data_IF_192007378103
#
_entry.id   IF_192007378103
#
_cell.length_a   1.000
_cell.length_b   1.000
_cell.length_c   1.000
_cell.angle_alpha   90.00
_cell.angle_beta   90.00
_cell.angle_gamma   90.00
#
_symmetry.space_group_name_H-M   'P 1'
#
loop_
_entity.id
_entity.type
_entity.pdbx_description
1 polymer ?
#
# COMPACT_ATOMS: atom_id res chain seq x y z
N UNK A 1 -34.59 -0.06 -21.90
CA UNK A 1 -34.61 0.87 -20.46
C UNK A 1 -33.40 0.36 -19.54
N UNK A 2 -32.53 0.87 -19.22
CA UNK A 2 -32.04 2.11 -18.95
C UNK A 2 -30.34 2.75 -19.42
N UNK A 3 -30.09 3.55 -20.20
CA UNK A 3 -29.26 3.74 -19.95
C UNK A 3 -28.55 4.77 -18.88
N UNK A 4 -27.90 4.28 -18.21
CA UNK A 4 -26.73 5.77 -17.54
C UNK A 4 -25.68 5.69 -17.88
N UNK A 5 -25.08 6.43 -18.98
CA UNK A 5 -24.51 8.16 -18.90
C UNK A 5 -23.57 7.93 -18.25
N UNK A 6 -22.34 8.53 -18.71
CA UNK A 6 -21.12 8.91 -18.42
C UNK A 6 -20.96 9.65 -16.96
N UNK A 7 -20.16 9.63 -16.18
CA UNK A 7 -19.34 10.41 -14.91
C UNK A 7 -18.02 10.24 -15.18
N UNK A 8 -17.47 11.34 -15.74
CA UNK A 8 -15.61 11.48 -15.85
C UNK A 8 -15.99 12.42 -14.53
N UNK A 9 -15.13 12.13 -13.43
CA UNK A 9 -14.34 13.11 -12.52
C UNK A 9 -12.76 13.50 -12.40
N UNK A 10 -12.71 14.47 -13.57
CA UNK A 10 -11.00 14.63 -13.32
C UNK A 10 -11.36 15.10 -11.93
N UNK A 11 -10.30 14.79 -11.68
CA UNK A 11 -9.14 15.82 -10.45
C UNK A 11 -7.70 15.65 -10.51
N UNK A 12 -6.78 16.42 -10.48
CA UNK A 12 -5.78 17.62 -11.10
C UNK A 12 -4.02 17.17 -11.24
N UNK A 13 -3.32 17.56 -12.13
CA UNK A 13 -2.40 18.65 -12.56
C UNK A 13 -1.65 18.91 -11.27
N UNK A 14 -0.12 17.54 -11.43
CA UNK A 14 0.62 18.08 -10.69
C UNK A 14 1.24 20.09 -10.49
N UNK A 15 1.36 20.56 -9.12
CA UNK A 15 1.92 22.06 -9.11
C UNK A 15 3.55 21.52 -8.72
N UNK A 16 4.24 21.96 -9.63
CA UNK A 16 5.64 21.89 -9.34
C UNK A 16 6.15 23.12 -9.19
N UNK A 17 6.25 23.37 -7.64
CA UNK A 17 6.85 24.84 -7.22
C UNK A 17 8.19 24.54 -7.19
N UNK A 18 8.92 24.83 -7.83
CA UNK A 18 9.90 25.70 -7.81
C UNK A 18 10.47 26.91 -7.24
N UNK A 19 11.27 26.25 -5.95
CA UNK A 19 11.46 27.52 -5.03
C UNK A 19 12.93 27.89 -5.90
N UNK A 20 12.62 29.34 -5.67
CA UNK A 20 13.76 30.68 -6.00
C UNK A 20 14.56 30.61 -4.79
N UNK A 21 15.91 30.88 -4.56
CA UNK A 21 16.62 30.84 -3.78
C UNK A 21 17.22 32.01 -3.68
N UNK A 22 16.89 32.69 -2.67
CA UNK A 22 16.99 33.92 -2.03
C UNK A 22 18.28 33.94 -0.55
N UNK A 23 19.68 34.09 -0.68
CA UNK A 23 20.35 34.40 0.29
C UNK A 23 20.03 35.58 1.22
N UNK A 24 19.29 35.71 2.61
CA UNK A 24 19.50 36.49 3.05
C UNK A 24 20.01 35.86 4.50
N UNK A 25 21.47 37.02 5.16
CA UNK A 25 22.06 36.70 6.52
C UNK A 25 21.55 36.77 7.62
N UNK A 26 21.49 36.44 8.67
CA UNK A 26 21.69 36.16 10.19
C UNK A 26 20.83 37.38 11.10
N UNK A 27 20.05 37.13 11.58
CA UNK A 27 20.21 37.61 12.89
C UNK A 27 19.95 36.82 14.07
N UNK A 28 20.83 36.20 15.11
CA UNK A 28 20.55 35.39 16.47
C UNK A 28 20.02 35.77 17.34
N UNK A 29 18.34 35.96 18.18
CA UNK A 29 17.93 35.92 19.30
C UNK A 29 17.80 34.66 20.18
N UNK A 30 18.34 34.13 20.99
CA UNK A 30 18.40 32.95 21.39
C UNK A 30 16.93 33.17 22.17
N UNK A 31 15.42 32.74 22.07
CA UNK A 31 14.57 32.46 23.19
C UNK A 31 14.04 31.30 22.70
N UNK A 32 14.32 30.98 24.36
CA UNK A 32 13.76 29.41 24.59
C UNK A 32 12.60 28.68 24.02
N UNK A 33 12.55 27.85 23.45
CA UNK A 33 11.03 27.60 22.88
C UNK A 33 10.02 27.22 23.63
N UNK A 34 9.51 27.92 23.97
CA UNK A 34 8.17 27.15 24.79
C UNK A 34 7.64 26.09 23.50
N UNK A 35 7.62 25.10 24.48
CA UNK A 35 6.50 23.89 23.30
C UNK A 35 5.50 24.56 22.95
N UNK A 36 5.18 25.73 22.75
CA UNK A 36 4.06 26.02 21.70
C UNK A 36 3.04 24.70 21.39
N UNK A 37 1.98 24.42 21.75
CA UNK A 37 1.47 22.81 21.03
C UNK A 37 1.03 23.20 19.43
N UNK A 38 1.88 22.99 19.10
CA UNK A 38 1.69 23.33 17.52
C UNK A 38 -0.23 22.91 17.08
N UNK A 39 -1.28 23.83 16.95
CA UNK A 39 -2.47 22.93 16.49
C UNK A 39 -2.29 22.25 15.49
N UNK A 40 -2.61 20.84 15.20
CA UNK A 40 -2.42 20.13 13.99
C UNK A 40 -3.72 20.35 13.39
N UNK A 41 -3.14 20.80 11.89
CA UNK A 41 -4.44 21.40 11.25
C UNK A 41 -4.87 20.06 10.26
N UNK A 42 -5.77 20.12 9.73
CA UNK A 42 -6.57 18.98 9.38
C UNK A 42 -6.21 18.40 7.43
N UNK A 43 -5.39 20.18 7.35
CA UNK A 43 -4.19 19.24 5.98
C UNK A 43 -3.14 18.55 6.30
N UNK A 44 -2.69 18.88 7.98
CA UNK A 44 -1.44 17.47 7.89
C UNK A 44 -1.71 16.62 8.42
N UNK A 45 -3.11 16.48 8.78
CA UNK A 45 -3.65 14.92 8.49
C UNK A 45 -3.75 14.40 6.86
N UNK A 46 -4.61 14.87 6.37
CA UNK A 46 -4.58 14.18 4.87
C UNK A 46 -3.64 14.36 4.23
N UNK A 47 -2.08 15.33 4.26
CA UNK A 47 -1.11 14.82 3.53
C UNK A 47 -0.46 13.73 4.17
N UNK A 48 -0.30 13.23 5.57
CA UNK A 48 -0.03 12.02 6.07
C UNK A 48 -0.59 10.77 5.62
N UNK A 49 -2.00 10.31 5.45
CA UNK A 49 -3.01 10.43 5.14
C UNK A 49 -2.75 9.95 3.70
N UNK A 50 -2.36 10.68 2.84
CA UNK A 50 -1.84 10.62 1.63
C UNK A 50 -0.87 10.16 1.14
N UNK A 51 -0.15 10.26 1.81
CA UNK A 51 1.02 9.72 1.89
C UNK A 51 1.25 7.92 2.23
N UNK A 52 0.49 7.88 3.21
CA UNK A 52 0.35 6.40 4.08
C UNK A 52 -0.43 5.49 2.69
N UNK A 53 -2.01 6.01 2.10
CA UNK A 53 -2.37 5.78 1.25
C UNK A 53 -1.85 5.14 -0.08
N UNK A 54 -0.37 6.00 -0.45
CA UNK A 54 0.10 5.56 -1.62
C UNK A 54 0.97 4.60 -1.62
N UNK A 55 1.31 4.86 -0.28
CA UNK A 55 2.60 4.16 0.40
C UNK A 55 1.95 2.25 -0.51
N UNK A 56 0.74 2.46 0.59
CA UNK A 56 0.29 0.76 0.55
C UNK A 56 -0.58 0.11 -0.68
N UNK A 57 -0.86 1.59 -1.65
CA UNK A 57 -1.42 1.34 -2.70
C UNK A 57 -0.40 1.01 -3.95
N UNK A 58 0.92 1.75 -3.59
CA UNK A 58 1.86 1.19 -4.40
C UNK A 58 2.64 -0.40 -4.50
N UNK A 59 2.78 -0.64 -2.72
CA UNK A 59 3.17 -1.69 -2.87
C UNK A 59 2.17 -2.94 -2.95
N UNK A 60 1.02 -3.17 -2.89
CA UNK A 60 -0.36 -3.65 -3.40
C UNK A 60 -0.22 -3.88 -4.73
N UNK A 61 0.28 -3.21 -5.60
CA UNK A 61 0.23 -3.30 -7.04
C UNK A 61 1.53 -3.85 -7.28
N UNK A 62 2.40 -3.43 -6.79
CA UNK A 62 3.77 -3.94 -7.17
C UNK A 62 4.06 -5.76 -6.43
N UNK A 63 2.83 -5.93 -5.47
CA UNK A 63 2.84 -7.41 -5.03
C UNK A 63 1.91 -8.40 -6.19
N UNK A 64 1.17 -7.75 -6.60
CA UNK A 64 0.63 -8.10 -8.00
C UNK A 64 1.15 -8.16 -9.17
N UNK A 65 2.15 -7.13 -9.46
CA UNK A 65 3.14 -7.51 -10.61
C UNK A 65 3.75 -8.35 -10.47
N UNK A 66 4.36 -9.02 -9.40
CA UNK A 66 5.12 -10.20 -8.71
C UNK A 66 4.33 -11.50 -9.09
N UNK A 67 3.04 -11.58 -9.01
CA UNK A 67 1.98 -12.82 -9.48
C UNK A 67 1.66 -13.01 -10.64
N UNK A 68 2.60 -12.11 -11.70
CA UNK A 68 2.38 -12.08 -13.17
C UNK A 68 3.29 -13.24 -13.74
N UNK A 69 4.42 -13.61 -13.27
CA UNK A 69 5.39 -14.75 -13.25
C UNK A 69 4.99 -15.69 -12.97
N UNK A 70 4.38 -16.26 -12.43
CA UNK A 70 3.81 -17.69 -11.53
C UNK A 70 4.94 -17.70 -10.62
N UNK A 71 4.90 -18.93 -9.90
CA UNK A 71 5.95 -19.34 -9.08
C UNK A 71 6.07 -21.49 -9.61
N UNK A 72 6.87 -21.49 -8.52
CA UNK A 72 7.42 -23.16 -8.98
C UNK A 72 6.16 -24.20 -8.46
N UNK A 73 5.21 -23.45 -7.31
CA UNK A 73 4.00 -24.14 -7.11
C UNK A 73 2.78 -24.30 -8.31
N UNK A 74 3.10 -22.75 -9.29
CA UNK A 74 1.96 -22.61 -10.45
C UNK A 74 2.51 -23.35 -11.34
N UNK A 75 3.75 -23.72 -11.75
CA UNK A 75 4.39 -24.24 -12.72
C UNK A 75 4.17 -25.92 -12.64
N UNK A 76 4.23 -26.65 -11.25
CA UNK A 76 3.91 -27.58 -11.10
C UNK A 76 2.36 -28.04 -11.37
N UNK A 77 1.38 -27.09 -11.08
CA UNK A 77 -0.10 -27.35 -11.13
C UNK A 77 -0.76 -27.24 -12.53
N UNK A 78 0.42 -26.43 -13.50
CA UNK A 78 -0.02 -26.46 -14.86
C UNK A 78 0.61 -27.48 -15.77
N UNK A 79 2.11 -27.78 -15.46
CA UNK A 79 2.19 -29.11 -15.80
C UNK A 79 1.60 -30.41 -15.68
N UNK A 80 0.81 -30.88 -14.42
CA UNK A 80 -0.30 -31.65 -14.10
C UNK A 80 -1.34 -31.81 -14.82
N UNK A 81 -2.20 -30.14 -15.23
CA UNK A 81 -3.13 -29.87 -15.67
C UNK A 81 -2.33 -30.08 -17.15
N UNK A 82 -1.66 -29.91 -17.65
CA UNK A 82 -1.23 -30.25 -19.23
C UNK A 82 -0.83 -32.29 -19.56
N UNK A 83 -0.66 -32.91 -18.29
CA UNK A 83 -0.27 -33.97 -18.50
C UNK A 83 -1.86 -34.95 -18.96
N UNK A 84 -2.96 -34.13 -17.72
CA UNK A 84 -4.00 -34.86 -17.82
C UNK A 84 -4.90 -34.94 -19.01
N UNK A 85 -4.95 -33.14 -19.51
CA UNK A 85 -4.89 -32.70 -20.92
C UNK A 85 -4.50 -33.66 -21.80
N UNK A 86 -3.35 -34.23 -21.82
CA UNK A 86 -3.09 -34.65 -23.05
C UNK A 86 -3.18 -36.42 -23.37
N UNK A 87 -3.08 -37.03 -21.63
CA UNK A 87 -3.26 -38.43 -21.32
C UNK A 87 -4.69 -38.55 -20.82
N UNK A 88 -6.06 -38.06 -20.93
CA UNK A 88 -6.90 -38.16 -20.64
C UNK A 88 -7.29 -39.72 -19.96
N UNK A 89 -6.80 -40.21 -18.72
CA UNK A 89 -7.19 -41.60 -18.19
C UNK A 89 -8.48 -42.15 -19.01
N UNK A 90 -8.36 -43.73 -19.52
CA UNK A 90 -9.22 -44.69 -19.74
C UNK A 90 -10.98 -44.45 -19.63
N UNK A 91 -11.10 -43.61 -18.83
CA UNK A 91 -12.82 -43.28 -19.01
C UNK A 91 -13.27 -41.89 -18.72
N UNK A 92 -12.52 -41.44 -19.86
CA UNK A 92 -12.77 -40.15 -20.38
C UNK A 92 -13.84 -39.34 -20.71
N UNK A 93 -14.20 -38.09 -19.71
CA UNK A 93 -14.84 -36.99 -20.50
C UNK A 93 -13.81 -36.57 -21.09
N UNK A 94 -14.37 -36.07 -22.47
CA UNK A 94 -13.21 -35.23 -23.19
C UNK A 94 -13.27 -33.77 -22.27
N UNK A 95 -12.56 -33.13 -21.76
CA UNK A 95 -12.71 -31.89 -21.32
C UNK A 95 -12.77 -31.03 -21.99
N UNK A 96 -14.07 -30.39 -22.42
CA UNK A 96 -14.75 -29.74 -23.29
C UNK A 96 -14.02 -28.33 -22.85
N UNK A 97 -13.19 -27.96 -21.61
CA UNK A 97 -12.62 -26.96 -21.77
C UNK A 97 -11.34 -26.71 -22.48
N UNK A 98 -11.09 -25.26 -23.31
CA UNK A 98 -9.60 -25.09 -23.89
C UNK A 98 -8.57 -25.39 -23.16
N UNK A 99 -7.35 -25.52 -23.91
CA UNK A 99 -5.98 -26.13 -23.16
C UNK A 99 -5.30 -25.54 -22.34
N UNK A 100 -5.07 -25.29 -21.03
CA UNK A 100 -4.24 -24.95 -20.17
C UNK A 100 -3.19 -23.94 -21.12
N UNK A 101 -3.53 -22.72 -20.28
CA UNK A 101 -2.77 -21.91 -21.28
C UNK A 101 -2.30 -20.87 -19.98
N UNK A 102 -0.74 -21.19 -20.12
CA UNK A 102 -0.05 -20.67 -18.40
C UNK A 102 0.13 -19.28 -18.87
N UNK A 103 0.54 -18.46 -19.56
CA UNK A 103 0.31 -17.30 -19.65
C UNK A 103 -0.82 -16.02 -19.94
N UNK A 104 -1.92 -16.84 -20.52
CA UNK A 104 -3.47 -16.27 -20.26
C UNK A 104 -3.74 -16.57 -19.07
N UNK A 105 -3.78 -17.50 -18.09
CA UNK A 105 -4.25 -17.54 -16.79
C UNK A 105 -3.59 -16.77 -15.70
N UNK A 106 -2.00 -16.50 -16.15
CA UNK A 106 -1.30 -15.88 -15.18
C UNK A 106 -1.75 -14.44 -15.31
N UNK A 107 -1.96 -14.12 -16.37
CA UNK A 107 -1.87 -12.72 -17.20
C UNK A 107 -3.89 -12.14 -16.40
N UNK A 108 -4.70 -13.13 -17.26
CA UNK A 108 -5.80 -12.76 -15.88
C UNK A 108 -5.91 -12.72 -14.88
N UNK A 109 -5.57 -13.84 -14.05
CA UNK A 109 -4.95 -13.57 -12.72
C UNK A 109 -4.56 -12.26 -11.78
N UNK A 110 -3.72 -12.04 -12.78
CA UNK A 110 -3.28 -10.86 -12.65
C UNK A 110 -4.04 -9.31 -12.77
N UNK A 111 -4.53 -9.56 -13.92
CA UNK A 111 -5.67 -7.87 -14.21
C UNK A 111 -6.83 -8.02 -13.33
N UNK A 112 -7.40 -9.32 -12.98
CA UNK A 112 -8.48 -9.27 -11.70
C UNK A 112 -8.11 -8.56 -10.26
N UNK A 113 -6.60 -9.14 -10.16
CA UNK A 113 -6.43 -8.71 -8.76
C UNK A 113 -5.68 -7.28 -8.71
N UNK A 114 -5.45 -6.66 -10.09
CA UNK A 114 -4.91 -5.30 -10.41
C UNK A 114 -6.78 -4.59 -10.73
N UNK A 115 -7.24 -4.82 -10.97
CA UNK A 115 -8.72 -4.22 -11.08
C UNK A 115 -9.48 -4.10 -9.58
N UNK A 116 -9.27 -5.11 -9.05
CA UNK A 116 -10.01 -5.46 -7.56
C UNK A 116 -8.88 -4.41 -6.64
N UNK A 117 -7.47 -4.45 -6.81
CA UNK A 117 -6.86 -3.06 -5.50
C UNK A 117 -7.78 -1.78 -6.21
N UNK A 118 -7.33 -1.65 -7.50
CA UNK A 118 -7.78 -0.03 -7.59
C UNK A 118 -9.03 -0.19 -7.29
N UNK A 119 -10.62 -0.66 -7.45
CA UNK A 119 -11.52 -0.73 -7.13
C UNK A 119 -11.98 -0.45 -5.65
N UNK A 120 -10.94 -1.61 -4.75
CA UNK A 120 -10.96 -0.81 -3.38
C UNK A 120 -10.61 0.17 -3.10
N UNK A 121 -9.67 0.61 -3.53
CA UNK A 121 -8.91 2.00 -2.99
C UNK A 121 -10.20 3.21 -3.14
N UNK A 122 -11.12 3.01 -4.51
CA UNK A 122 -11.47 3.79 -4.73
C UNK A 122 -13.10 3.64 -4.24
N UNK A 123 -13.51 2.80 -3.91
CA UNK A 123 -14.73 2.62 -2.83
C UNK A 123 -14.41 3.12 -1.32
N UNK A 124 -13.44 3.78 -0.55
CA UNK A 124 -13.08 3.80 0.50
C UNK A 124 -12.08 5.55 0.19
N UNK A 125 -11.96 5.49 -0.73
CA UNK A 125 -11.54 7.07 -1.01
C UNK A 125 -11.68 7.98 0.08
N UNK A 126 -13.10 8.55 0.12
CA UNK A 126 -13.80 9.32 0.85
C UNK A 126 -14.37 9.58 2.60
N UNK A 127 -13.30 8.85 3.01
CA UNK A 127 -13.37 8.34 4.37
C UNK A 127 -12.86 9.46 5.06
N UNK A 128 -11.72 10.38 4.50
CA UNK A 128 -11.51 11.44 5.04
C UNK A 128 -12.39 12.64 4.18
N UNK A 129 -13.51 12.55 3.79
CA UNK A 129 -13.59 13.83 3.09
C UNK A 129 -14.33 15.51 3.58
N UNK A 130 -14.99 14.44 5.01
CA UNK A 130 -15.94 15.16 5.60
C UNK A 130 -15.27 15.98 6.52
N UNK A 131 -15.73 17.31 6.45
CA UNK A 131 -15.31 18.60 6.98
C UNK A 131 -16.16 19.02 8.10
N UNK A 132 -16.06 19.69 9.57
CA UNK A 132 -15.47 18.56 10.32
C UNK A 132 -15.17 16.94 10.27
N UNK A 133 -13.59 16.59 10.68
CA UNK A 133 -13.46 15.20 10.48
C UNK A 133 -13.43 14.67 11.91
N UNK A 134 -14.43 13.63 11.98
CA UNK A 134 -14.77 12.79 13.26
C UNK A 134 -13.88 11.77 13.43
N UNK A 135 -13.86 11.80 14.93
CA UNK A 135 -13.31 9.67 15.40
C UNK A 135 -13.42 9.03 14.50
N UNK A 136 -14.99 8.91 14.21
CA UNK A 136 -15.38 7.52 13.17
C UNK A 136 -14.83 7.24 12.07
N UNK A 137 -14.41 8.79 11.39
CA UNK A 137 -14.27 9.01 10.10
C UNK A 137 -11.95 8.71 9.90
N UNK A 138 -11.43 9.16 11.22
CA UNK A 138 -10.60 8.56 11.52
C UNK A 138 -10.07 7.13 11.74
N UNK A 139 -11.18 6.48 12.29
CA UNK A 139 -10.78 5.14 12.61
C UNK A 139 -10.96 4.17 11.15
N UNK A 140 -11.62 4.98 10.16
CA UNK A 140 -12.56 4.11 9.35
C UNK A 140 -11.54 4.08 8.44
N UNK A 141 -10.67 5.54 8.31
CA UNK A 141 -9.55 5.35 7.39
C UNK A 141 -8.53 3.95 7.73
N UNK A 142 -7.79 4.55 9.26
CA UNK A 142 -7.21 3.26 10.05
C UNK A 142 -7.47 2.33 9.95
N UNK A 143 -8.34 1.45 9.86
CA UNK A 143 -9.13 0.26 9.75
C UNK A 143 -8.75 -0.43 8.23
N UNK A 144 -9.22 0.52 7.34
CA UNK A 144 -9.01 -0.16 6.00
C UNK A 144 -7.67 0.22 5.13
N UNK A 145 -6.86 0.61 5.71
CA UNK A 145 -5.04 1.35 5.68
C UNK A 145 -4.48 -0.07 6.50
N UNK A 146 -4.63 -1.04 8.06
CA UNK A 146 -4.02 -1.77 8.51
C UNK A 146 -4.84 -3.02 7.48
N UNK A 147 -5.97 -3.07 7.25
CA UNK A 147 -7.21 -4.33 6.61
C UNK A 147 -6.33 -4.70 5.46
N UNK A 148 -6.35 -3.07 4.35
CA UNK A 148 -5.44 -3.71 3.41
C UNK A 148 -4.19 -4.30 3.33
N UNK A 149 -2.93 -3.88 4.28
CA UNK A 149 -1.92 -4.52 4.05
C UNK A 149 -2.01 -5.75 4.82
N UNK A 150 -3.24 -6.05 5.33
CA UNK A 150 -3.10 -7.92 5.84
C UNK A 150 -3.78 -8.38 4.49
N UNK A 151 -4.22 -7.60 4.11
CA UNK A 151 -5.07 -8.86 2.94
C UNK A 151 -4.30 -8.74 1.40
N UNK A 152 -3.11 -7.83 1.15
CA UNK A 152 -1.54 -7.80 0.82
C UNK A 152 -1.18 -9.16 0.62
N UNK A 153 -0.77 -9.07 2.11
CA UNK A 153 0.20 -10.53 2.87
C UNK A 153 -0.26 -11.68 2.86
N UNK A 154 -1.77 -11.45 2.79
CA UNK A 154 -2.55 -12.90 2.85
C UNK A 154 -2.85 -13.60 1.45
N UNK A 155 -2.96 -12.41 0.32
CA UNK A 155 -2.78 -13.00 -0.99
C UNK A 155 -1.57 -13.53 -1.67
N UNK A 156 -0.73 -12.53 -0.89
CA UNK A 156 0.73 -13.39 -0.86
C UNK A 156 1.22 -15.04 -0.66
N UNK A 157 1.01 -14.91 0.42
CA UNK A 157 0.83 -16.04 1.38
C UNK A 157 0.02 -16.89 1.03
N UNK A 158 -1.30 -16.93 -0.08
CA UNK A 158 -2.33 -17.84 -0.34
C UNK A 158 -1.36 -18.63 -1.15
N UNK A 159 -1.55 -18.03 -1.99
CA UNK A 159 -0.36 -18.17 -3.46
C UNK A 159 1.10 -18.87 -3.06
N UNK A 160 1.59 -18.92 -2.04
CA UNK A 160 3.13 -19.56 -1.73
C UNK A 160 4.11 -18.60 -2.85
N UNK A 161 3.40 -17.08 -2.86
CA UNK A 161 4.53 -16.03 -3.25
C UNK A 161 5.83 -15.30 -1.84
N UNK A 162 7.09 -15.52 -2.37
CA UNK A 162 7.64 -14.68 -0.79
C UNK A 162 7.47 -13.03 -1.18
N UNK A 163 7.25 -12.50 0.24
CA UNK A 163 6.56 -11.39 0.39
C UNK A 163 7.68 -10.23 0.29
N UNK A 164 8.32 -9.39 -0.35
CA UNK A 164 9.35 -8.81 -0.35
C UNK A 164 8.82 -7.56 0.57
N UNK A 165 7.40 -7.31 0.63
CA UNK A 165 6.84 -5.52 1.27
C UNK A 165 6.74 -6.12 2.88
N UNK A 166 6.99 -7.52 3.55
CA UNK A 166 6.10 -7.48 4.41
C UNK A 166 6.62 -6.63 5.71
N UNK A 167 7.47 -6.01 5.87
CA UNK A 167 8.08 -4.79 7.17
C UNK A 167 8.20 -3.55 6.55
N UNK A 168 7.47 -3.51 4.72
CA UNK A 168 7.68 -1.92 4.35
C UNK A 168 6.56 -0.93 5.29
N UNK A 169 5.63 -1.26 5.52
CA UNK A 169 4.61 -0.87 6.21
C UNK A 169 5.48 0.31 7.36
N UNK A 170 5.46 1.27 7.22
CA UNK A 170 5.89 3.04 7.89
C UNK A 170 4.95 2.63 9.28
N UNK A 171 5.26 1.88 10.09
CA UNK A 171 4.38 1.99 11.66
C UNK A 171 4.73 3.15 12.77
N UNK A 172 6.13 3.30 12.56
CA UNK A 172 5.93 4.81 13.12
C UNK A 172 5.24 6.15 12.33
N UNK A 173 5.45 5.87 11.12
CA UNK A 173 4.45 6.99 11.04
C UNK A 173 2.87 6.86 11.14
N UNK A 174 2.40 5.57 11.01
CA UNK A 174 1.41 4.88 11.52
C UNK A 174 0.64 5.62 13.28
N UNK A 175 1.58 4.89 13.86
CA UNK A 175 1.65 5.50 15.03
C UNK A 175 1.46 7.61 15.50
N UNK A 176 2.56 7.83 14.40
CA UNK A 176 2.73 9.23 14.07
C UNK A 176 1.43 10.14 14.19
N UNK A 177 0.66 9.41 13.02
CA UNK A 177 -0.95 9.75 12.29
C UNK A 177 -2.02 9.47 13.31
N UNK A 178 -1.77 8.76 14.27
CA UNK A 178 -2.69 8.36 15.29
C UNK A 178 -2.88 9.44 16.39
N UNK A 179 -1.01 9.57 16.85
CA UNK A 179 -1.33 10.98 18.01
C UNK A 179 -1.20 12.27 16.96
N UNK A 180 -1.45 12.45 15.88
CA UNK A 180 -1.90 13.56 14.98
C UNK A 180 -3.50 14.04 15.36
N UNK A 181 -4.09 12.63 14.92
CA UNK A 181 -6.02 12.43 15.23
C UNK A 181 -6.36 12.91 16.76
N UNK A 182 -5.54 12.21 17.38
CA UNK A 182 -5.56 12.81 18.83
C UNK A 182 -5.51 14.09 18.93
N UNK A 183 -4.58 14.65 18.87
CA UNK A 183 -4.19 15.79 19.14
C UNK A 183 -5.87 16.96 18.07
N UNK A 184 -5.91 16.32 17.11
CA UNK A 184 -6.99 17.19 15.79
C UNK A 184 -8.38 17.24 16.83
N UNK A 185 -8.55 15.93 17.14
CA UNK A 185 -10.09 16.13 17.95
C UNK A 185 -10.12 16.81 19.51
N UNK A 186 -8.71 16.65 19.94
CA UNK A 186 -8.89 17.57 21.50
C UNK A 186 -8.71 16.71 22.05
N UNK A 187 -8.59 15.40 22.51
CA UNK A 187 -8.37 14.32 23.00
C UNK A 187 -6.86 14.62 23.38
N UNK A 188 -6.11 15.53 24.38
CA UNK A 188 -5.29 15.82 25.07
C UNK A 188 -5.74 15.11 26.96
N UNK A 189 -5.49 13.65 26.25
CA UNK A 189 -5.01 12.64 27.11
C UNK A 189 -3.56 12.33 27.72
N UNK A 190 -3.51 12.78 28.86
CA UNK A 190 -1.69 12.22 29.97
C UNK A 190 -2.12 10.56 29.84
N UNK A 191 -1.72 9.80 29.03
CA UNK A 191 -1.75 8.48 29.12
C UNK A 191 -0.17 8.22 29.15
N UNK A 192 0.05 8.35 30.21
CA UNK A 192 1.97 7.87 30.65
C UNK A 192 1.88 6.46 29.76
N UNK A 193 2.87 6.52 29.02
CA UNK A 193 3.12 5.39 27.94
C UNK A 193 3.27 4.37 29.40
N UNK A 194 2.92 2.97 29.54
CA UNK A 194 3.05 1.83 30.42
C UNK A 194 4.20 1.05 29.33
N UNK A 195 5.33 1.56 28.60
CA UNK A 195 6.30 0.35 27.94
C UNK A 195 6.11 -1.19 28.10
N UNK A 196 5.20 -2.04 27.88
CA UNK A 196 5.42 -3.12 27.22
C UNK A 196 6.60 -2.98 26.48
N UNK A 197 7.90 -3.33 27.39
CA UNK A 197 9.40 -3.87 26.60
C UNK A 197 8.95 -5.08 25.59
N UNK A 198 9.27 -5.42 24.27
CA UNK A 198 9.36 -5.69 22.98
C UNK A 198 10.76 -5.48 22.57
N UNK A 199 11.90 -6.41 23.08
CA UNK A 199 12.78 -6.56 23.21
C UNK A 199 13.23 -6.60 21.33
N UNK A 200 13.37 -5.81 20.85
CA UNK A 200 13.74 -5.65 19.64
C UNK A 200 15.84 -5.41 19.71
N UNK A 201 16.50 -6.68 18.97
CA UNK A 201 17.26 -6.19 18.96
C UNK A 201 18.40 -5.34 18.35
N UNK A 202 19.18 -5.05 18.67
CA UNK A 202 19.78 -3.39 17.54
C UNK A 202 20.53 -3.84 16.61
N UNK A 203 19.99 -3.04 15.50
CA UNK A 203 20.41 -2.95 14.21
C UNK A 203 20.90 -1.52 13.53
N UNK A 204 21.88 -0.44 14.10
CA UNK A 204 21.74 0.70 13.78
C UNK A 204 22.08 1.08 12.59
N UNK A 205 21.69 1.66 11.62
CA UNK A 205 22.34 2.84 11.14
C UNK A 205 21.27 4.16 10.38
N UNK A 206 22.43 5.25 10.55
CA UNK A 206 21.21 6.51 10.17
C UNK A 206 21.10 6.69 8.68
N UNK A 207 20.38 7.13 7.90
CA UNK A 207 20.27 8.29 7.29
C UNK A 207 18.74 8.55 6.52
N UNK A 208 18.85 9.34 6.96
CA UNK A 208 17.06 10.48 6.61
C UNK A 208 17.55 11.19 4.87
N UNK A 209 17.12 10.08 4.31
CA UNK A 209 17.19 9.81 2.92
C UNK A 209 16.29 9.60 2.04
N UNK A 210 15.52 10.25 1.41
CA UNK A 210 14.54 9.32 0.16
C UNK A 210 14.77 8.22 0.03
N UNK A 211 14.51 7.14 0.29
CA UNK A 211 14.45 5.83 0.28
C UNK A 211 14.17 5.89 -1.50
N UNK A 212 14.57 6.01 -2.23
CA UNK A 212 14.20 5.02 -3.46
C UNK A 212 14.26 3.76 -3.41
N UNK A 213 12.52 3.39 -3.18
CA UNK A 213 11.95 2.02 -3.36
C UNK A 213 12.54 1.18 -4.53
N UNK A 214 13.75 0.70 -4.43
CA UNK A 214 14.70 -0.03 -5.03
C UNK A 214 14.13 -1.62 -4.92
N UNK A 215 13.41 -2.59 -5.98
CA UNK A 215 12.68 -3.43 -6.14
C UNK A 215 13.99 -4.32 -5.57
N UNK A 216 13.81 -5.78 -4.93
CA UNK A 216 14.47 -6.18 -4.13
C UNK A 216 15.59 -6.98 -4.81
N UNK A 217 16.63 -7.31 -4.70
CA UNK A 217 17.88 -8.20 -5.23
C UNK A 217 16.95 -8.89 -6.52
N UNK A 218 16.13 -10.07 -6.04
CA UNK A 218 15.65 -11.19 -6.39
C UNK A 218 14.65 -11.15 -7.41
N UNK A 219 14.05 -9.47 -7.25
CA UNK A 219 12.94 -8.84 -8.08
C UNK A 219 13.41 -8.50 -9.59
N UNK A 220 14.81 -7.86 -9.03
CA UNK A 220 15.53 -6.83 -9.76
C UNK A 220 16.00 -8.26 -10.87
N UNK A 221 16.85 -9.05 -10.24
CA UNK A 221 17.86 -9.92 -10.93
C UNK A 221 16.78 -11.05 -11.74
N UNK A 222 15.44 -11.54 -11.18
CA UNK A 222 14.13 -11.88 -11.67
C UNK A 222 13.67 -11.09 -13.15
N UNK A 223 13.29 -10.34 -12.85
CA UNK A 223 12.37 -9.25 -13.56
C UNK A 223 12.92 -7.77 -13.99
N UNK A 224 14.10 -7.92 -14.69
CA UNK A 224 14.98 -6.33 -14.67
C UNK A 224 13.89 -5.63 -16.01
N UNK A 225 12.99 -6.11 -16.31
CA UNK A 225 12.30 -5.21 -17.09
C UNK A 225 10.83 -4.70 -16.86
N UNK A 226 10.54 -4.62 -15.44
CA UNK A 226 9.58 -4.25 -14.81
C UNK A 226 9.69 -3.04 -13.95
N UNK A 227 10.79 -2.47 -13.94
CA UNK A 227 10.70 -0.92 -13.38
C UNK A 227 10.26 -0.04 -14.15
#
# INVERSE_FOLDING_TARGET
MLRRTSICIFFPHQRRLTRKITSGTASSSATAPNSDKVPVSRNDLLDEATYLTNSLYRRCIRSVKAIRWGNEFDDKEFERRENEFQNPTAGGRISMSPPPNKEDELRSRTEYYHSFAREYFTQESDSLDNDPLDERDIRRYLYYLRKGDKDRKWLLGDMMFPDPFKHSIDQERIKKFEAMSKKYLGEDDEEEENEENYTAENGSNKNNGFIDDDDPDWFQKNYPHLR
#
